data_IF_487321773397
#
_entry.id   IF_487321773397
#
_cell.length_a   1.000
_cell.length_b   1.000
_cell.length_c   1.000
_cell.angle_alpha   90.00
_cell.angle_beta   90.00
_cell.angle_gamma   90.00
#
_symmetry.space_group_name_H-M   'P 1'
#
loop_
_entity.id
_entity.type
_entity.pdbx_description
1 polymer ?
#
# COMPACT_ATOMS: atom_id res chain seq x y z
N UNK A 1 4.40 8.11 29.58
CA UNK A 1 5.14 7.16 29.14
C UNK A 1 4.55 5.75 29.45
N UNK A 2 4.03 4.65 28.79
CA UNK A 2 3.26 3.85 28.64
C UNK A 2 3.62 2.32 29.01
N UNK A 3 3.57 1.59 29.79
CA UNK A 3 4.12 0.00 30.39
C UNK A 3 3.61 -1.14 29.13
N UNK A 4 4.69 -0.85 28.14
CA UNK A 4 3.96 -1.55 26.78
C UNK A 4 5.24 -3.07 26.93
N UNK A 5 4.59 -4.58 27.39
CA UNK A 5 5.23 -5.78 27.20
C UNK A 5 5.31 -6.43 25.74
N UNK A 6 3.88 -6.09 25.23
CA UNK A 6 3.19 -6.55 23.84
C UNK A 6 3.05 -5.50 22.81
N UNK A 7 2.79 -5.37 21.60
CA UNK A 7 2.42 -4.11 20.63
C UNK A 7 1.56 -4.86 19.43
N UNK A 8 1.00 -4.42 19.23
CA UNK A 8 0.03 -5.14 17.98
C UNK A 8 0.50 -4.35 16.77
N UNK A 9 0.73 -3.14 16.64
CA UNK A 9 1.18 -2.98 15.35
C UNK A 9 3.00 -2.32 15.52
N UNK A 10 3.98 -2.01 14.73
CA UNK A 10 5.51 -1.38 15.08
C UNK A 10 5.23 0.29 14.73
N UNK A 11 6.50 0.73 14.81
CA UNK A 11 6.25 2.12 14.56
C UNK A 11 6.60 2.58 12.82
N UNK A 12 6.03 3.81 12.67
CA UNK A 12 5.15 4.03 11.47
C UNK A 12 6.51 4.13 10.25
N UNK A 13 7.46 3.81 10.37
CA UNK A 13 8.47 3.09 9.79
C UNK A 13 8.41 2.22 9.09
N UNK A 14 8.34 1.40 9.95
CA UNK A 14 7.91 -0.10 9.49
C UNK A 14 7.08 -0.35 8.04
N UNK A 15 6.05 0.63 8.53
CA UNK A 15 4.77 0.77 7.35
C UNK A 15 5.09 1.32 5.92
N UNK A 16 6.31 2.33 6.40
CA UNK A 16 6.79 2.91 5.21
C UNK A 16 7.87 2.00 4.27
N UNK A 17 8.20 0.87 5.43
CA UNK A 17 9.27 -0.17 4.61
C UNK A 17 8.21 -1.11 3.94
N UNK A 18 7.32 -1.08 4.55
CA UNK A 18 6.41 -2.34 3.90
C UNK A 18 6.17 -1.61 2.70
N UNK A 19 5.58 -0.60 2.14
CA UNK A 19 5.67 -0.04 0.86
C UNK A 19 6.56 -0.13 0.14
N UNK A 20 7.75 0.64 0.65
CA UNK A 20 8.86 0.51 -0.12
C UNK A 20 9.28 -1.12 -0.68
N UNK A 21 9.18 -2.03 0.38
CA UNK A 21 9.65 -3.52 0.19
C UNK A 21 8.41 -4.14 -1.07
N UNK A 22 7.44 -4.00 -0.39
CA UNK A 22 5.86 -3.95 -1.53
C UNK A 22 6.60 -3.60 -2.81
N UNK A 23 6.89 -2.89 -3.45
CA UNK A 23 7.27 -2.15 -5.03
C UNK A 23 8.40 -2.71 -5.44
N UNK A 24 8.76 -2.28 -6.99
CA UNK A 24 9.76 -2.29 -7.67
C UNK A 24 10.50 -1.44 -7.92
N UNK A 25 11.45 -1.10 -8.30
CA UNK A 25 11.93 0.13 -8.46
C UNK A 25 12.01 1.53 -7.25
N UNK A 26 11.31 1.04 -6.51
CA UNK A 26 11.18 2.00 -5.28
C UNK A 26 12.37 1.73 -4.24
N UNK A 27 13.24 2.86 -3.48
CA UNK A 27 14.21 2.57 -2.41
C UNK A 27 13.90 3.61 -1.55
N UNK A 28 14.24 3.24 -0.23
CA UNK A 28 13.96 4.24 1.11
C UNK A 28 15.02 4.01 1.79
N UNK A 29 15.34 5.44 1.95
CA UNK A 29 16.44 6.37 2.84
C UNK A 29 15.93 6.49 4.06
N UNK A 30 16.36 5.54 5.39
CA UNK A 30 15.68 5.61 6.42
C UNK A 30 17.01 6.19 7.32
N UNK A 31 16.26 7.16 7.83
CA UNK A 31 17.82 7.52 9.18
C UNK A 31 17.19 7.63 10.41
N UNK A 32 17.98 6.58 10.81
CA UNK A 32 17.83 5.77 11.81
C UNK A 32 19.18 5.39 12.47
N UNK A 33 19.70 4.68 13.74
CA UNK A 33 20.26 4.26 14.30
C UNK A 33 20.99 3.36 13.97
N UNK A 34 22.41 2.54 14.31
CA UNK A 34 22.78 1.38 14.54
C UNK A 34 21.62 0.36 15.01
N UNK A 35 21.35 -0.82 14.71
CA UNK A 35 20.29 -1.66 15.16
C UNK A 35 19.16 -1.53 14.68
N UNK A 36 18.18 -1.03 14.11
CA UNK A 36 16.82 -0.84 13.59
C UNK A 36 17.05 -1.08 12.20
N UNK A 37 18.06 -1.65 11.72
CA UNK A 37 18.18 -3.05 10.89
C UNK A 37 17.33 -4.72 10.96
N UNK A 38 17.01 -4.21 12.25
CA UNK A 38 16.22 -5.74 12.80
C UNK A 38 14.86 -6.15 11.64
N UNK A 39 14.50 -4.49 11.38
CA UNK A 39 13.36 -4.64 10.58
C UNK A 39 13.43 -5.64 9.19
N UNK A 40 14.71 -5.51 8.46
CA UNK A 40 14.92 -6.59 7.36
C UNK A 40 14.44 -8.12 7.74
N UNK A 41 14.83 -8.50 8.98
CA UNK A 41 14.16 -9.52 8.89
C UNK A 41 12.99 -10.19 9.06
N UNK A 42 11.90 -9.28 9.55
CA UNK A 42 10.13 -9.23 9.14
C UNK A 42 10.19 -9.60 7.96
N UNK A 43 10.98 -9.23 6.15
CA UNK A 43 10.42 -9.56 5.42
C UNK A 43 11.74 -10.95 4.91
N UNK A 44 12.77 -11.24 5.66
CA UNK A 44 13.43 -12.04 5.46
C UNK A 44 12.94 -13.37 5.74
N UNK A 45 12.71 -13.25 7.11
CA UNK A 45 12.51 -14.33 7.87
C UNK A 45 10.94 -14.99 8.03
N UNK A 46 9.81 -13.53 8.12
CA UNK A 46 8.21 -13.88 8.08
C UNK A 46 8.14 -14.28 6.51
N UNK A 47 8.00 -13.02 5.99
CA UNK A 47 7.90 -13.39 4.52
C UNK A 47 8.99 -14.14 3.55
N UNK A 48 9.97 -14.59 4.14
CA UNK A 48 11.01 -15.56 3.50
C UNK A 48 11.05 -14.72 1.97
N UNK A 49 11.74 -13.61 2.01
CA UNK A 49 12.29 -12.58 1.00
C UNK A 49 13.45 -13.45 0.20
N UNK A 50 13.50 -14.04 -0.80
CA UNK A 50 15.27 -14.31 -0.96
C UNK A 50 16.33 -12.93 -1.42
N UNK A 51 15.74 -11.76 -0.75
CA UNK A 51 16.25 -10.36 -1.41
C UNK A 51 16.38 -9.32 -0.37
N UNK A 52 17.13 -8.96 0.37
CA UNK A 52 17.17 -7.62 1.10
C UNK A 52 16.18 -7.03 0.71
N UNK A 53 15.35 -5.97 2.21
CA UNK A 53 14.61 -5.08 1.62
C UNK A 53 15.34 -3.85 0.80
N UNK A 54 14.60 -3.09 -0.17
CA UNK A 54 15.49 -1.96 -0.74
C UNK A 54 15.01 -0.47 0.12
N UNK A 55 16.03 -0.61 1.54
CA UNK A 55 15.98 0.21 2.13
C UNK A 55 17.57 0.19 2.66
N UNK A 56 17.92 1.62 2.41
CA UNK A 56 19.11 1.99 3.03
C UNK A 56 19.20 2.91 4.81
N UNK A 57 19.95 1.92 5.28
CA UNK A 57 19.56 3.00 6.97
C UNK A 57 20.79 3.62 7.26
N UNK A 58 20.67 4.96 7.60
CA UNK A 58 22.23 5.55 8.05
C UNK A 58 23.28 5.31 9.15
N UNK A 59 22.31 4.38 9.71
CA UNK A 59 22.99 3.29 11.32
C UNK A 59 24.26 4.42 11.75
N UNK A 60 23.50 5.26 12.67
CA UNK A 60 24.91 6.61 13.13
C UNK A 60 25.01 5.47 14.61
N UNK A 61 25.38 6.36 15.09
CA UNK A 61 25.92 5.64 16.95
C UNK A 61 25.77 6.99 17.77
N UNK A 62 26.55 6.38 19.26
CA UNK A 62 26.63 7.37 19.92
C UNK A 62 27.81 8.85 19.11
N UNK A 63 28.96 8.36 18.65
CA UNK A 63 30.03 9.29 18.36
C UNK A 63 29.91 9.93 17.09
N UNK A 64 28.39 9.94 16.76
CA UNK A 64 28.08 10.57 15.36
C UNK A 64 26.98 11.79 16.00
N UNK A 65 26.63 11.66 16.92
CA UNK A 65 25.97 12.48 17.20
C UNK A 65 26.71 13.98 17.69
N UNK A 66 27.66 14.06 17.91
CA UNK A 66 29.19 14.74 17.85
C UNK A 66 29.54 15.59 16.65
N UNK A 67 28.85 14.92 15.33
CA UNK A 67 29.24 15.39 14.58
C UNK A 67 28.02 15.72 13.86
N UNK A 68 28.24 15.85 12.26
CA UNK A 68 27.36 16.23 11.51
C UNK A 68 26.27 14.82 10.99
N UNK A 69 25.53 14.68 11.14
CA UNK A 69 24.57 13.41 11.07
C UNK A 69 23.07 13.87 9.99
N UNK A 70 23.71 14.95 9.64
CA UNK A 70 22.71 15.67 8.33
C UNK A 70 23.51 15.50 6.96
N UNK A 71 25.32 15.51 6.98
CA UNK A 71 25.97 14.78 6.26
C UNK A 71 26.13 13.57 5.95
N UNK A 72 25.85 13.00 6.88
CA UNK A 72 25.63 11.21 7.18
C UNK A 72 24.67 10.94 6.12
N UNK A 73 23.39 11.70 6.42
CA UNK A 73 21.74 11.09 5.92
C UNK A 73 22.25 11.66 3.85
N UNK A 74 22.69 12.63 3.77
CA UNK A 74 23.27 13.55 2.42
C UNK A 74 24.07 12.00 1.89
N UNK A 75 25.22 11.72 2.29
CA UNK A 75 26.27 10.57 1.74
C UNK A 75 25.30 9.39 1.39
N UNK A 76 24.47 8.74 2.45
CA UNK A 76 23.51 7.55 2.30
C UNK A 76 22.62 7.77 1.14
N UNK A 77 22.04 9.13 0.83
CA UNK A 77 21.07 8.85 -0.60
C UNK A 77 22.17 9.23 -1.45
N UNK A 78 23.16 9.93 -1.34
CA UNK A 78 23.62 9.89 -2.72
C UNK A 78 24.59 8.23 -3.10
N UNK A 79 24.86 7.52 -1.93
CA UNK A 79 25.18 6.12 -2.49
C UNK A 79 23.61 5.18 -2.78
N UNK A 80 22.66 4.88 -2.19
CA UNK A 80 21.72 4.87 -2.39
C UNK A 80 21.25 5.23 -3.59
N UNK A 81 21.52 6.13 -4.31
CA UNK A 81 20.92 6.45 -5.69
C UNK A 81 22.11 5.80 -6.59
N UNK A 82 23.01 6.19 -6.54
CA UNK A 82 24.05 5.75 -7.16
C UNK A 82 24.42 4.22 -7.66
N UNK A 83 24.08 3.46 -6.46
CA UNK A 83 24.33 1.92 -6.37
C UNK A 83 22.89 1.80 -7.00
N UNK A 84 21.76 1.94 -6.37
CA UNK A 84 20.54 0.96 -6.98
C UNK A 84 19.81 1.39 -8.20
N UNK A 85 20.14 2.93 -8.68
CA UNK A 85 19.38 4.01 -9.30
C UNK A 85 17.64 3.62 -9.65
N UNK A 86 16.80 4.07 -8.67
CA UNK A 86 15.60 3.28 -8.25
C UNK A 86 14.61 4.72 -9.12
N UNK A 87 13.82 3.94 -9.15
CA UNK A 87 12.89 5.19 -10.14
C UNK A 87 12.46 5.82 -9.20
N UNK A 88 12.29 5.96 -7.85
CA UNK A 88 11.36 6.79 -6.95
C UNK A 88 12.26 6.65 -5.50
N UNK A 89 12.37 7.77 -4.84
CA UNK A 89 13.02 7.75 -3.78
C UNK A 89 12.51 8.20 -2.35
N UNK A 90 12.27 7.19 -1.24
CA UNK A 90 11.34 7.60 -0.05
C UNK A 90 12.71 7.90 0.49
N UNK A 91 12.35 9.15 1.70
CA UNK A 91 13.64 9.20 2.22
C UNK A 91 12.46 9.95 3.83
N UNK A 92 13.01 9.28 5.12
CA UNK A 92 12.09 9.33 6.56
C UNK A 92 13.45 9.15 7.54
N UNK A 93 12.29 8.82 8.54
CA UNK A 93 13.28 8.84 9.84
C UNK A 93 12.56 7.72 10.92
N UNK A 94 13.26 7.12 11.80
CA UNK A 94 13.28 6.52 12.27
C UNK A 94 12.62 7.43 14.13
N UNK A 95 12.22 6.92 15.22
CA UNK A 95 11.76 7.48 16.37
C UNK A 95 13.05 8.42 17.04
N UNK A 96 14.30 7.68 16.47
CA UNK A 96 15.12 8.34 17.42
C UNK A 96 15.65 9.53 15.95
N UNK A 97 16.09 9.10 14.74
CA UNK A 97 16.01 10.46 13.99
C UNK A 97 15.23 11.45 14.06
N UNK A 98 13.84 11.38 14.42
CA UNK A 98 12.78 12.30 14.96
C UNK A 98 13.04 12.85 15.80
N UNK A 99 14.35 12.95 17.08
CA UNK A 99 14.57 13.96 18.02
C UNK A 99 16.02 14.95 17.79
N UNK A 100 16.31 14.36 16.43
CA UNK A 100 17.78 15.15 15.93
C UNK A 100 17.20 16.09 15.17
N UNK A 101 15.98 16.17 13.98
CA UNK A 101 15.49 17.06 13.16
C UNK A 101 16.36 17.34 12.11
N UNK A 102 16.99 16.61 11.78
CA UNK A 102 17.74 16.35 10.31
C UNK A 102 17.26 16.85 9.21
N UNK A 103 15.85 16.45 9.04
CA UNK A 103 14.77 17.40 7.55
C UNK A 103 15.42 16.42 6.58
N UNK A 104 15.70 15.16 6.91
CA UNK A 104 16.21 14.54 5.76
C UNK A 104 15.58 14.46 4.34
N UNK A 105 14.77 14.13 4.49
CA UNK A 105 13.58 14.43 3.17
C UNK A 105 13.76 16.40 2.32
N UNK A 106 14.04 17.52 3.19
CA UNK A 106 13.87 18.35 2.76
C UNK A 106 15.28 18.39 2.06
N UNK A 107 16.41 17.66 2.59
CA UNK A 107 17.74 17.36 2.33
C UNK A 107 17.80 17.31 1.05
N UNK A 108 17.09 15.77 0.92
CA UNK A 108 17.20 14.91 -0.08
C UNK A 108 16.68 15.71 -1.64
N UNK A 109 15.27 16.74 -1.17
CA UNK A 109 15.12 17.64 -2.14
C UNK A 109 15.78 18.75 -2.61
N UNK A 110 16.92 18.93 -1.89
CA UNK A 110 17.65 20.11 -2.42
C UNK A 110 19.23 19.59 -2.85
N UNK A 111 18.90 17.80 -2.95
CA UNK A 111 20.35 17.72 -3.23
C UNK A 111 20.58 17.37 -5.58
N UNK A 112 19.34 17.69 -5.95
CA UNK A 112 19.75 17.78 -7.89
C UNK A 112 19.48 16.67 -8.28
N UNK A 113 18.66 15.62 -7.88
CA UNK A 113 18.30 14.27 -8.32
C UNK A 113 17.26 14.30 -9.32
N UNK A 114 17.47 13.68 -10.58
CA UNK A 114 16.26 13.88 -11.47
C UNK A 114 15.62 12.64 -11.35
N UNK A 115 15.10 12.61 -10.46
CA UNK A 115 14.51 11.26 -9.88
C UNK A 115 13.15 11.81 -8.62
N UNK A 116 11.76 11.20 -8.90
CA UNK A 116 11.02 11.63 -7.85
C UNK A 116 11.23 11.22 -6.10
N UNK A 117 11.46 12.02 -5.61
CA UNK A 117 11.84 12.09 -4.09
C UNK A 117 10.67 12.40 -3.18
N UNK A 118 10.07 10.99 -2.50
CA UNK A 118 8.85 11.66 -1.39
C UNK A 118 9.43 11.96 -0.19
N UNK A 119 9.70 12.76 0.37
CA UNK A 119 9.69 12.92 1.78
C UNK A 119 8.64 13.16 2.66
N UNK A 120 9.13 11.67 3.59
CA UNK A 120 7.85 10.99 4.45
C UNK A 120 8.37 11.60 5.93
N UNK A 121 6.71 12.31 6.25
CA UNK A 121 6.32 13.01 7.98
C UNK A 121 5.97 12.38 8.56
N UNK A 122 6.18 11.06 9.39
CA UNK A 122 6.45 9.98 10.08
C UNK A 122 6.37 10.00 11.75
N UNK A 123 5.00 10.32 12.04
CA UNK A 123 5.06 10.68 13.67
C UNK A 123 5.38 9.50 14.70
N UNK A 124 6.51 9.26 14.81
CA UNK A 124 6.86 7.85 15.70
C UNK A 124 6.16 8.09 16.86
N UNK A 125 5.81 8.93 17.60
CA UNK A 125 5.53 9.33 19.02
C UNK A 125 3.86 8.88 19.06
N UNK A 126 3.53 9.02 18.12
CA UNK A 126 1.73 9.61 18.06
C UNK A 126 1.24 8.39 16.72
N UNK A 127 1.81 7.70 15.48
CA UNK A 127 1.17 7.06 14.91
C UNK A 127 2.08 5.77 15.32
N UNK A 128 1.53 4.41 14.20
CA UNK A 128 1.78 3.31 13.95
C UNK A 128 1.91 2.72 12.68
N UNK A 129 2.35 1.43 12.32
CA UNK A 129 2.80 0.62 11.12
C UNK A 129 1.81 1.25 10.53
N UNK A 130 0.15 0.57 10.34
CA UNK A 130 -1.10 0.65 9.44
C UNK A 130 -0.82 2.24 8.95
N UNK A 131 -0.54 3.16 9.81
CA UNK A 131 -0.44 4.42 9.31
C UNK A 131 0.25 4.82 8.61
N UNK A 132 1.58 4.94 8.94
CA UNK A 132 2.97 4.86 8.18
C UNK A 132 2.66 4.25 6.75
N UNK A 133 2.26 3.22 6.60
CA UNK A 133 2.11 2.43 5.57
C UNK A 133 0.77 2.96 4.98
N UNK A 134 -0.22 3.20 5.19
CA UNK A 134 -1.25 4.41 4.58
C UNK A 134 -0.47 5.85 4.07
N UNK A 135 -0.14 6.16 5.11
CA UNK A 135 0.53 7.95 4.68
C UNK A 135 1.39 7.80 3.37
N UNK A 136 2.67 6.64 3.73
CA UNK A 136 3.46 6.35 2.83
C UNK A 136 2.66 5.94 1.22
N UNK A 137 1.55 5.19 1.31
CA UNK A 137 1.48 5.18 -0.02
C UNK A 137 0.66 6.44 -0.61
N UNK A 138 0.01 6.81 -0.08
CA UNK A 138 -0.29 8.06 -0.21
C UNK A 138 0.39 9.21 -0.84
N UNK A 139 1.24 9.32 -0.01
CA UNK A 139 2.55 10.31 -0.45
C UNK A 139 2.90 10.42 -1.91
N UNK A 140 2.92 8.76 -1.91
CA UNK A 140 3.96 8.08 -2.95
C UNK A 140 3.06 8.25 -4.39
N UNK A 141 1.91 8.29 -4.19
CA UNK A 141 0.92 7.82 -5.44
C UNK A 141 0.68 9.77 -5.91
N UNK A 142 0.21 10.34 -4.66
CA UNK A 142 0.34 11.62 -4.66
C UNK A 142 1.13 12.26 -5.59
N UNK A 143 2.66 12.46 -5.11
CA UNK A 143 3.68 13.02 -5.57
C UNK A 143 3.96 12.64 -6.95
N UNK A 144 3.77 11.28 -7.23
CA UNK A 144 3.97 10.96 -9.00
C UNK A 144 2.54 11.37 -9.55
N UNK A 145 1.67 11.11 -9.35
CA UNK A 145 0.40 11.94 -9.84
C UNK A 145 -0.14 13.46 -9.59
N UNK A 146 0.81 14.35 -9.24
CA UNK A 146 0.87 15.81 -8.99
C UNK A 146 0.18 16.17 -10.06
N UNK A 147 0.93 16.26 -10.96
CA UNK A 147 1.13 16.81 -12.42
C UNK A 147 -0.05 16.14 -13.44
N UNK A 148 -0.25 15.06 -12.92
CA UNK A 148 -1.39 14.28 -13.96
C UNK A 148 -2.98 15.70 -13.81
N UNK A 149 -2.80 15.82 -14.81
CA UNK A 149 -4.15 16.23 -14.89
C UNK A 149 -5.62 15.95 -14.30
N UNK A 150 -6.15 17.05 -13.77
CA UNK A 150 -7.02 16.46 -13.13
C UNK A 150 -8.32 16.09 -13.62
N UNK A 151 -9.79 15.63 -13.46
CA UNK A 151 -10.62 15.01 -14.21
C UNK A 151 -11.07 16.14 -15.05
N UNK A 152 -11.61 16.90 -16.38
CA UNK A 152 -12.37 17.34 -16.69
C UNK A 152 -13.86 17.30 -16.35
N UNK A 153 -14.50 16.08 -16.20
CA UNK A 153 -15.64 15.59 -15.63
C UNK A 153 -15.86 14.79 -14.58
N UNK A 154 -16.46 14.57 -14.05
CA UNK A 154 -17.53 13.61 -12.92
C UNK A 154 -17.23 12.36 -13.47
N UNK A 155 -17.35 11.62 -12.63
CA UNK A 155 -17.49 10.15 -12.91
C UNK A 155 -18.28 9.43 -14.10
N UNK A 156 -18.07 8.75 -14.78
CA UNK A 156 -18.99 8.21 -15.91
C UNK A 156 -19.03 6.58 -15.70
N UNK A 157 -20.02 5.42 -15.22
CA UNK A 157 -19.54 4.65 -14.71
C UNK A 157 -19.65 3.62 -16.34
N UNK A 158 -20.06 4.00 -16.87
CA UNK A 158 -20.32 3.00 -18.51
C UNK A 158 -18.99 3.53 -19.86
N UNK A 159 -18.18 4.73 -18.94
CA UNK A 159 -16.85 4.96 -19.90
C UNK A 159 -16.34 3.67 -20.96
N UNK A 160 -16.43 2.39 -20.42
CA UNK A 160 -15.81 1.78 -20.78
C UNK A 160 -16.81 0.63 -21.90
N UNK A 161 -17.80 1.04 -22.00
CA UNK A 161 -18.98 0.60 -23.08
C UNK A 161 -18.36 1.33 -23.90
N UNK A 162 -18.52 3.30 -23.96
CA UNK A 162 -17.73 3.94 -25.37
C UNK A 162 -16.69 3.28 -25.85
N UNK A 163 -15.94 3.10 -24.86
CA UNK A 163 -14.06 2.91 -25.11
C UNK A 163 -13.99 1.28 -25.75
N UNK A 164 -15.15 0.80 -26.01
CA UNK A 164 -15.59 -0.79 -26.15
C UNK A 164 -14.30 -2.22 -25.53
N UNK A 165 -14.38 -1.86 -24.62
CA UNK A 165 -13.20 -3.08 -23.95
C UNK A 165 -14.35 -3.09 -22.49
N UNK A 166 -13.38 -4.33 -21.82
CA UNK A 166 -13.96 -4.65 -20.39
C UNK A 166 -13.54 -3.34 -19.47
N UNK A 167 -14.39 -3.23 -18.20
CA UNK A 167 -13.96 -2.19 -17.44
C UNK A 167 -13.13 -2.75 -16.64
N UNK A 168 -12.13 -1.92 -15.97
CA UNK A 168 -10.69 -2.32 -15.30
C UNK A 168 -10.85 -1.45 -13.79
N UNK A 169 -10.11 -2.06 -12.97
CA UNK A 169 -9.92 -1.69 -11.79
C UNK A 169 -8.76 -1.77 -11.01
N UNK A 170 -8.70 -0.67 -10.23
CA UNK A 170 -7.13 -0.79 -9.39
C UNK A 170 -7.67 -1.20 -8.22
N UNK A 171 -6.76 -2.63 -7.94
CA UNK A 171 -6.51 -3.17 -6.18
C UNK A 171 -5.40 -2.29 -5.26
N UNK A 172 -6.16 -2.01 -4.88
CA UNK A 172 -5.24 -0.59 -3.81
C UNK A 172 -5.38 -1.13 -2.19
N UNK A 173 -4.35 -1.66 -1.35
CA UNK A 173 -3.29 -1.94 -0.21
C UNK A 173 -2.73 -2.93 0.14
N UNK A 174 -3.05 -4.18 -0.82
CA UNK A 174 -2.28 -5.47 -0.52
C UNK A 174 -0.58 -5.06 -0.15
N UNK A 175 -0.19 -5.59 0.71
CA UNK A 175 1.29 -5.35 0.97
C UNK A 175 2.10 -6.56 1.11
N UNK A 176 3.10 -6.63 1.67
CA UNK A 176 4.06 -7.26 2.44
C UNK A 176 3.88 -6.99 3.59
N UNK A 177 4.12 -8.34 4.64
CA UNK A 177 3.44 -8.01 5.98
C UNK A 177 2.29 -7.84 5.75
N UNK A 178 1.16 -8.03 4.82
CA UNK A 178 -0.16 -8.15 4.92
C UNK A 178 -0.64 -9.17 5.19
N UNK A 179 -1.38 -9.36 6.18
CA UNK A 179 -1.97 -10.43 6.57
C UNK A 179 -2.79 -11.87 4.82
N UNK A 180 -2.10 -12.75 4.11
CA UNK A 180 -2.56 -12.88 3.25
C UNK A 180 -2.94 -12.45 2.11
N UNK A 181 -2.93 -11.55 1.69
CA UNK A 181 -2.66 -9.91 0.87
C UNK A 181 -2.30 -10.82 -0.56
N UNK A 182 -0.94 -11.70 -0.32
CA UNK A 182 -0.47 -12.47 -1.65
C UNK A 182 -2.04 -13.74 -2.34
N UNK A 183 -2.35 -14.27 -1.27
CA UNK A 183 -3.64 -15.04 -1.98
C UNK A 183 -4.79 -14.44 -2.14
N UNK A 184 -5.25 -13.49 -1.43
CA UNK A 184 -6.18 -12.32 -1.43
C UNK A 184 -6.35 -11.67 -2.91
N UNK A 185 -5.10 -11.05 -3.31
CA UNK A 185 -5.04 -10.77 -4.51
C UNK A 185 -5.28 -11.95 -5.96
N UNK A 186 -5.04 -12.86 -5.49
CA UNK A 186 -4.83 -13.90 -6.67
C UNK A 186 -6.63 -14.41 -6.63
N UNK A 187 -6.97 -14.22 -5.37
CA UNK A 187 -8.63 -14.92 -5.41
C UNK A 187 -9.05 -13.54 -5.93
N UNK A 188 -9.32 -12.06 -5.49
CA UNK A 188 -9.70 -10.90 -6.15
C UNK A 188 -9.76 -11.31 -7.43
N UNK A 189 -8.45 -11.34 -7.90
CA UNK A 189 -8.21 -11.00 -9.32
C UNK A 189 -9.41 -11.87 -10.07
N UNK A 190 -8.71 -13.31 -9.76
CA UNK A 190 -9.98 -14.43 -10.52
C UNK A 190 -11.33 -13.91 -10.03
N UNK A 191 -11.67 -13.82 -9.04
CA UNK A 191 -13.62 -13.54 -8.75
C UNK A 191 -13.59 -12.12 -9.69
N UNK A 192 -12.85 -11.19 -9.83
CA UNK A 192 -13.10 -10.13 -10.74
C UNK A 192 -13.25 -10.19 -12.40
N UNK A 193 -12.16 -11.10 -12.86
CA UNK A 193 -11.95 -11.76 -14.29
C UNK A 193 -13.21 -12.58 -15.02
N UNK A 194 -13.96 -13.61 -13.76
CA UNK A 194 -15.12 -14.37 -13.98
C UNK A 194 -16.40 -13.01 -13.98
N UNK A 195 -16.14 -12.32 -13.68
CA UNK A 195 -17.35 -11.17 -13.93
C UNK A 195 -17.16 -10.26 -14.81
N UNK A 196 -15.80 -10.45 -15.94
CA UNK A 196 -15.78 -9.75 -16.84
C UNK A 196 -15.32 -7.87 -16.42
N UNK A 197 -14.08 -8.32 -15.19
CA UNK A 197 -13.88 -7.21 -14.97
C UNK A 197 -11.91 -7.07 -14.83
N UNK A 198 -11.69 -6.23 -15.69
CA UNK A 198 -10.04 -6.21 -15.63
C UNK A 198 -9.19 -5.81 -14.48
N UNK A 199 -8.29 -5.94 -14.00
CA UNK A 199 -7.28 -5.80 -13.22
C UNK A 199 -6.42 -4.77 -14.11
N UNK A 200 -6.57 -3.60 -13.82
CA UNK A 200 -5.53 -2.71 -13.81
C UNK A 200 -4.30 -2.21 -13.70
N UNK A 201 -4.19 -2.56 -12.21
CA UNK A 201 -2.86 -2.19 -11.46
C UNK A 201 -3.25 -2.81 -9.92
N UNK A 202 -2.60 -3.26 -9.54
CA UNK A 202 -2.44 -3.55 -7.81
C UNK A 202 -1.67 -2.64 -7.00
N UNK A 203 -1.19 -2.01 -6.28
CA UNK A 203 -0.25 -1.61 -5.68
C UNK A 203 -0.74 -1.50 -3.71
N UNK A 204 0.26 -1.65 -3.42
CA UNK A 204 1.73 -1.69 -3.66
C UNK A 204 2.40 -2.77 -3.89
N UNK A 205 1.57 -3.61 -3.48
CA UNK A 205 2.37 -5.45 -4.00
C UNK A 205 2.92 -5.52 -5.47
N UNK A 206 3.73 -5.72 -5.91
CA UNK A 206 5.00 -5.82 -6.94
C UNK A 206 4.65 -4.88 -8.11
N UNK A 207 4.14 -3.42 -7.74
CA UNK A 207 3.29 -2.31 -8.39
C UNK A 207 5.45 -1.42 -8.81
N UNK A 208 5.31 -1.26 -9.95
CA UNK A 208 6.36 0.16 -10.22
C UNK A 208 5.59 1.55 -9.87
N UNK A 209 6.60 2.67 -10.02
CA UNK A 209 6.30 3.43 -10.61
C UNK A 209 5.53 3.96 -12.09
N UNK A 210 5.91 2.79 -12.64
CA UNK A 210 4.80 3.22 -14.21
C UNK A 210 4.11 2.80 -14.13
N UNK A 211 3.49 1.74 -13.29
CA UNK A 211 2.10 1.18 -12.76
C UNK A 211 1.28 2.05 -11.89
N UNK A 212 2.36 2.89 -10.94
CA UNK A 212 1.36 3.86 -10.40
C UNK A 212 0.49 4.79 -11.23
N UNK A 213 1.78 5.65 -12.39
CA UNK A 213 1.46 6.37 -13.33
C UNK A 213 -0.30 6.00 -14.37
N UNK A 214 -0.61 4.70 -14.28
CA UNK A 214 -1.40 4.14 -14.95
C UNK A 214 -2.45 3.98 -13.90
N UNK A 215 -2.60 4.12 -13.15
CA UNK A 215 -3.87 4.03 -11.40
C UNK A 215 -4.89 5.22 -12.44
N UNK A 216 -5.34 6.18 -13.21
CA UNK A 216 -5.59 7.16 -13.40
C UNK A 216 -6.65 6.23 -14.52
N UNK A 217 -6.14 5.49 -15.20
CA UNK A 217 -6.61 4.30 -16.16
C UNK A 217 -7.43 3.53 -15.95
N UNK A 218 -8.05 3.34 -14.63
CA UNK A 218 -9.23 2.81 -13.69
C UNK A 218 -10.70 3.39 -13.92
N UNK A 219 -11.42 2.13 -14.57
CA UNK A 219 -12.80 2.92 -14.29
C UNK A 219 -13.57 2.90 -12.16
N UNK A 220 -12.83 1.98 -11.54
CA UNK A 220 -13.07 1.98 -10.30
C UNK A 220 -11.43 1.67 -9.04
N UNK A 221 -11.39 1.75 -8.19
CA UNK A 221 -10.79 1.44 -7.23
C UNK A 221 -11.35 0.28 -6.55
N UNK A 222 -11.02 -0.73 -5.96
CA UNK A 222 -11.26 -1.68 -5.20
C UNK A 222 -10.28 -1.48 -3.67
N UNK A 223 -10.83 -0.70 -2.58
CA UNK A 223 -9.94 -0.66 -1.73
C UNK A 223 -9.55 -1.89 -0.64
N UNK A 224 -8.86 -3.04 -0.71
CA UNK A 224 -8.69 -4.59 -0.22
C UNK A 224 -8.45 -4.14 0.96
N UNK A 225 -7.44 -3.06 1.33
CA UNK A 225 -7.31 -2.91 2.63
C UNK A 225 -7.50 -1.33 3.25
N UNK A 226 -8.64 -1.11 4.06
CA UNK A 226 -8.92 0.32 4.24
C UNK A 226 -7.92 0.85 5.35
N UNK A 227 -7.14 0.21 6.17
CA UNK A 227 -5.92 0.70 7.09
C UNK A 227 -5.16 0.88 6.21
N UNK A 228 -4.86 0.50 4.66
CA UNK A 228 -3.71 0.78 4.31
C UNK A 228 -4.27 1.92 3.00
N UNK A 229 -5.56 1.40 2.15
CA UNK A 229 -5.44 2.38 1.33
C UNK A 229 -6.34 3.34 1.26
N UNK A 230 -7.24 3.64 2.28
CA UNK A 230 -8.35 4.25 2.25
C UNK A 230 -7.84 5.65 1.94
N UNK A 231 -6.89 6.37 2.15
CA UNK A 231 -6.14 7.85 2.38
C UNK A 231 -5.75 8.08 0.43
N UNK A 232 -5.40 6.90 0.20
CA UNK A 232 -5.45 6.87 -1.02
C UNK A 232 -6.34 6.76 -2.10
N UNK A 233 -7.30 5.90 -1.60
CA UNK A 233 -8.17 5.69 -2.73
C UNK A 233 -9.24 7.35 -2.98
N UNK A 234 -9.50 7.97 -1.33
CA UNK A 234 -10.29 8.96 -0.77
C UNK A 234 -9.50 10.34 -1.64
N UNK A 235 -8.30 9.70 -2.29
CA UNK A 235 -8.02 11.62 -2.53
C UNK A 235 -7.46 11.15 -4.06
N UNK A 236 -7.40 9.78 -4.60
CA UNK A 236 -8.16 9.37 -5.96
C UNK A 236 -9.02 9.61 -6.42
N UNK A 237 -10.06 9.65 -5.68
CA UNK A 237 -11.62 9.80 -5.87
C UNK A 237 -11.39 11.28 -6.33
N UNK A 238 -11.14 11.96 -5.34
CA UNK A 238 -11.22 14.12 -5.35
C UNK A 238 -10.02 14.23 -6.21
N UNK A 239 -9.46 13.91 -7.29
CA UNK A 239 -8.19 14.32 -8.05
C UNK A 239 -9.15 13.86 -9.36
N UNK A 240 -9.35 12.98 -9.66
CA UNK A 240 -9.55 12.00 -10.78
C UNK A 240 -10.90 11.74 -10.92
N UNK A 241 -11.66 11.40 -10.04
CA UNK A 241 -13.06 11.02 -9.65
C UNK A 241 -13.01 9.76 -10.06
N UNK A 242 -12.39 9.15 -9.52
CA UNK A 242 -12.30 7.53 -9.51
C UNK A 242 -13.24 7.22 -8.34
N UNK A 243 -14.29 6.45 -8.24
CA UNK A 243 -14.84 5.87 -7.10
C UNK A 243 -14.40 5.13 -6.73
N UNK A 244 -14.39 4.19 -5.72
CA UNK A 244 -13.86 3.07 -4.64
C UNK A 244 -15.02 2.01 -3.98
N UNK A 245 -14.56 1.00 -3.54
CA UNK A 245 -15.22 0.00 -3.30
C UNK A 245 -14.95 0.41 -1.44
N UNK A 246 -16.02 0.17 -0.44
CA UNK A 246 -16.01 0.23 0.60
C UNK A 246 -16.10 -1.01 1.76
N UNK A 247 -16.80 -2.38 0.56
CA UNK A 247 -16.81 -3.44 1.14
C UNK A 247 -15.92 -4.33 0.73
N UNK A 248 -15.47 -5.07 2.21
CA UNK A 248 -14.82 -6.05 2.03
C UNK A 248 -14.67 -7.83 2.12
N UNK A 249 -14.49 -7.66 0.64
CA UNK A 249 -14.74 -9.19 -0.13
C UNK A 249 -14.56 -10.59 1.07
N UNK A 250 -14.14 -10.58 2.19
CA UNK A 250 -13.98 -11.55 3.33
C UNK A 250 -15.65 -12.09 4.27
N UNK A 251 -16.30 -13.39 3.57
CA UNK A 251 -16.71 -14.01 3.71
C UNK A 251 -17.90 -14.18 2.66
N UNK A 252 -18.70 -15.20 2.85
CA UNK A 252 -19.56 -15.41 2.05
C UNK A 252 -20.59 -14.03 1.09
N UNK A 253 -21.91 -13.67 2.80
CA UNK A 253 -22.16 -12.28 2.47
C UNK A 253 -21.30 -11.11 1.80
N UNK A 254 -20.63 -10.78 2.36
CA UNK A 254 -19.78 -9.63 1.82
C UNK A 254 -18.95 -9.71 0.42
N UNK A 255 -18.77 -11.23 -0.10
CA UNK A 255 -18.51 -11.24 -1.17
C UNK A 255 -19.69 -10.72 -2.29
N UNK A 256 -20.72 -11.23 -1.41
CA UNK A 256 -21.95 -10.59 -2.30
C UNK A 256 -22.40 -9.58 -2.57
N UNK A 257 -22.00 -8.57 -1.31
CA UNK A 257 -22.29 -7.33 -1.33
C UNK A 257 -21.05 -7.05 -2.08
N UNK A 258 -19.61 -7.23 -1.51
CA UNK A 258 -18.81 -6.79 -2.75
C UNK A 258 -19.22 -6.35 -4.11
N UNK A 259 -19.74 -7.91 -4.82
CA UNK A 259 -19.57 -7.96 -5.79
C UNK A 259 -20.57 -6.94 -6.22
N UNK A 260 -22.34 -6.93 -5.74
CA UNK A 260 -22.94 -5.94 -6.38
C UNK A 260 -22.98 -4.30 -6.03
N UNK A 261 -21.63 -3.86 -5.11
CA UNK A 261 -21.71 -2.66 -4.94
C UNK A 261 -20.37 -2.30 -6.20
N UNK A 262 -19.55 -2.98 -6.61
CA UNK A 262 -18.50 -3.13 -7.47
C UNK A 262 -19.07 -3.44 -8.83
N UNK A 263 -20.46 -3.92 -9.27
CA UNK A 263 -21.16 -4.03 -10.11
C UNK A 263 -21.76 -2.39 -10.51
N UNK A 264 -22.37 -1.80 -9.24
CA UNK A 264 -23.31 -1.29 -9.67
C UNK A 264 -22.29 0.37 -9.88
N UNK A 265 -21.28 0.34 -9.12
CA UNK A 265 -20.23 1.23 -9.49
C UNK A 265 -19.60 1.52 -11.00
N UNK A 266 -19.80 0.26 -11.58
CA UNK A 266 -19.07 -0.03 -12.93
C UNK A 266 -20.32 -0.26 -13.93
N UNK A 267 -21.61 0.08 -13.79
CA UNK A 267 -22.88 0.57 -14.47
C UNK A 267 -23.10 -1.17 -15.27
N UNK A 268 -22.89 -1.81 -14.13
CA UNK A 268 -23.11 -3.98 -15.25
C UNK A 268 -24.62 -4.10 -14.23
N UNK A 269 -24.78 -4.93 -14.43
CA UNK A 269 -26.20 -6.23 -13.44
C UNK A 269 -25.74 -6.52 -12.65
N UNK A 270 -26.44 -6.64 -11.87
CA UNK A 270 -26.20 -6.82 -9.95
C UNK A 270 -25.76 -8.52 -10.36
N UNK A 271 -25.08 -9.33 -9.83
CA UNK A 271 -24.57 -10.82 -9.86
C UNK A 271 -26.02 -11.75 -9.10
N UNK A 272 -26.19 -12.64 -9.63
CA UNK A 272 -26.97 -13.24 -8.25
C UNK A 272 -26.58 -13.19 -7.04
N UNK A 273 -27.28 -13.15 -5.95
CA UNK A 273 -26.72 -12.57 -3.84
C UNK A 273 -26.49 -14.45 -3.67
N UNK A 274 -26.84 -15.65 -4.49
CA UNK A 274 -26.65 -16.62 -4.49
C UNK A 274 -25.10 -17.39 -4.90
N UNK A 275 -24.75 -16.37 -5.49
CA UNK A 275 -23.61 -17.40 -6.43
C UNK A 275 -21.80 -17.53 -5.37
N UNK A 276 -22.47 -16.76 -4.63
CA UNK A 276 -21.46 -16.73 -3.16
C UNK A 276 -21.67 -18.56 -2.75
N UNK A 277 -23.27 -18.73 -2.73
CA UNK A 277 -23.25 -20.18 -2.03
C UNK A 277 -22.68 -21.40 -2.66
N UNK A 278 -22.61 -20.75 -3.89
CA UNK A 278 -22.33 -22.11 -4.90
C UNK A 278 -21.15 -22.40 -5.55
N UNK A 279 -19.85 -21.12 -5.12
CA UNK A 279 -18.93 -21.11 -5.51
C UNK A 279 -17.71 -21.51 -4.34
N UNK A 280 -18.72 -21.23 -2.90
CA UNK A 280 -17.93 -21.95 -1.61
C UNK A 280 -18.29 -22.73 -1.04
N UNK A 281 -17.66 -23.56 -0.43
CA UNK A 281 -18.13 -24.80 0.51
C UNK A 281 -18.48 -24.18 1.90
N UNK A 282 -18.23 -23.35 2.41
CA UNK A 282 -19.04 -22.65 3.38
C UNK A 282 -20.24 -23.31 4.10
N UNK A 283 -21.17 -22.50 2.97
CA UNK A 283 -22.50 -22.90 3.27
C UNK A 283 -23.08 -24.23 3.33
N UNK A 284 -22.17 -25.27 2.76
CA UNK A 284 -22.86 -26.51 2.93
C UNK A 284 -22.43 -26.93 4.41
N UNK A 285 -20.69 -26.61 4.54
CA UNK A 285 -20.30 -27.09 5.74
C UNK A 285 -20.95 -26.78 6.96
N UNK A 286 -21.17 -25.26 7.03
CA UNK A 286 -22.20 -24.57 7.48
C UNK A 286 -23.55 -25.10 8.43
N UNK A 287 -23.86 -25.68 7.37
CA UNK A 287 -25.45 -26.33 7.14
C UNK A 287 -25.58 -27.63 7.67
N UNK A 288 -24.07 -28.71 7.17
CA UNK A 288 -24.11 -29.75 7.44
C UNK A 288 -24.23 -30.19 8.87
N UNK A 289 -24.88 -31.43 9.74
CA UNK A 289 -25.06 -31.60 10.81
C UNK A 289 -23.73 -31.43 11.66
N UNK A 290 -22.89 -31.80 11.38
CA UNK A 290 -21.14 -31.56 11.73
C UNK A 290 -21.22 -30.55 12.64
N UNK A 291 -21.87 -29.41 11.51
CA UNK A 291 -21.81 -28.03 12.60
C UNK A 291 -22.78 -27.90 13.34
N UNK A 292 -23.90 -28.18 13.45
CA UNK A 292 -24.66 -28.22 14.71
C UNK A 292 -24.94 -27.57 16.44
N UNK A 293 -23.57 -28.31 16.59
CA UNK A 293 -22.88 -27.77 18.12
C UNK A 293 -21.87 -26.45 17.72
N UNK A 294 -21.92 -25.62 16.70
CA UNK A 294 -21.12 -24.73 16.65
C UNK A 294 -22.45 -23.39 16.84
N UNK A 295 -23.83 -24.20 17.11
CA UNK A 295 -24.82 -22.80 17.42
C UNK A 295 -24.89 -22.36 18.78
N UNK A 296 -24.26 -21.19 18.80
CA UNK A 296 -24.42 -20.16 20.42
C UNK A 296 -23.10 -20.27 21.32
N UNK A 297 -21.79 -21.16 20.37
CA UNK A 297 -20.71 -20.97 20.88
C UNK A 297 -20.56 -19.73 20.69
#
# INVERSE_FOLDING_TARGET
>A
MELTLWTYEGPPHVGAMRIAASMKGVHYVLHAPQGDTYADLLFTMIERRGKRPPVTYTTFQARDLGGDTAELVKRHIREAVERFKPDALLVGESCTAELIQDQPGALAGGMGFDLPIVSLELPAYSKKENWGASETLYQLVRGLLKNHGAAAEGHDPTRWKEAGRRPRVNLIGPSLLGFRCRDDVIEISRLLASHGIDVNTVVPLEATVADIMRLPEADLNVCLYAEIAESCCSWMERQFGIPFTRTMPIGVGATADFLAETHNLLGMEAPDAREGEQRSKLPWYSASVDSTYLTGK
#
